data_IF_454140748941
#
_entry.id   IF_454140748941
#
_cell.length_a   1.000
_cell.length_b   1.000
_cell.length_c   1.000
_cell.angle_alpha   90.00
_cell.angle_beta   90.00
_cell.angle_gamma   90.00
#
_symmetry.space_group_name_H-M   'P 1'
#
loop_
_entity.id
_entity.type
_entity.pdbx_description
1 polymer ?
#
# COMPACT_ATOMS: atom_id res chain seq x y z
N UNK A 1 49.02 13.71 1.46
CA UNK A 1 49.04 14.80 1.85
C UNK A 1 47.82 15.90 1.27
N UNK A 2 47.61 16.53 1.54
CA UNK A 2 46.58 17.61 1.40
C UNK A 2 44.57 17.40 1.60
N UNK A 3 44.34 17.35 3.26
CA UNK A 3 43.00 17.68 3.42
C UNK A 3 42.77 18.93 2.66
N UNK A 4 41.23 18.75 2.69
CA UNK A 4 40.15 19.97 3.00
C UNK A 4 38.35 19.68 2.83
N UNK A 5 38.25 19.73 4.18
CA UNK A 5 37.16 20.13 4.55
C UNK A 5 36.59 21.53 3.94
N UNK A 6 35.16 21.58 3.87
CA UNK A 6 34.59 22.31 4.02
C UNK A 6 33.10 22.16 3.84
N UNK A 7 32.20 22.36 5.15
CA UNK A 7 31.02 21.81 5.76
C UNK A 7 30.16 23.17 4.69
N UNK A 8 28.84 22.58 4.63
CA UNK A 8 27.60 23.41 4.78
C UNK A 8 26.65 22.56 5.57
N UNK A 9 26.33 22.83 6.30
CA UNK A 9 25.41 23.37 7.54
C UNK A 9 23.84 23.92 6.36
N UNK A 10 22.93 23.72 6.51
CA UNK A 10 21.98 24.38 6.39
C UNK A 10 20.47 24.10 6.70
N UNK A 11 19.90 23.69 7.32
CA UNK A 11 17.93 23.66 7.39
C UNK A 11 17.28 22.41 7.15
N UNK A 12 16.97 22.02 8.84
CA UNK A 12 15.96 22.02 9.46
C UNK A 12 14.96 22.80 9.14
N UNK A 13 13.80 21.34 9.10
CA UNK A 13 12.00 22.05 9.63
C UNK A 13 11.59 21.78 8.31
N UNK A 14 10.46 20.65 8.22
CA UNK A 14 9.45 20.28 7.36
C UNK A 14 8.55 19.28 8.45
N UNK A 15 8.35 19.36 9.59
CA UNK A 15 7.78 18.20 9.84
C UNK A 15 6.03 19.11 10.01
N UNK A 16 5.59 18.98 9.42
CA UNK A 16 3.88 19.47 8.70
C UNK A 16 3.10 18.43 9.60
N UNK A 17 1.89 18.53 10.22
CA UNK A 17 1.11 17.56 10.77
C UNK A 17 0.05 17.07 9.45
N UNK A 18 -0.39 15.95 9.83
CA UNK A 18 -1.87 15.75 9.95
C UNK A 18 -2.20 15.22 11.41
N UNK A 19 -3.63 14.87 11.33
CA UNK A 19 -5.01 15.30 10.86
C UNK A 19 -5.72 16.72 10.93
N UNK A 20 -6.89 16.84 9.87
CA UNK A 20 -8.11 17.52 10.53
C UNK A 20 -9.27 16.79 10.04
N UNK A 21 -10.07 15.82 10.51
CA UNK A 21 -11.14 15.59 10.18
C UNK A 21 -12.24 17.02 10.30
N UNK A 22 -12.59 16.96 9.63
CA UNK A 22 -13.82 17.77 9.44
C UNK A 22 -15.57 17.02 10.00
N UNK A 23 -15.31 17.74 11.25
CA UNK A 23 -17.29 17.59 11.22
C UNK A 23 -18.39 18.74 10.75
N UNK A 24 -19.46 18.20 10.21
CA UNK A 24 -19.49 19.28 9.69
C UNK A 24 -20.90 20.21 10.49
N UNK A 25 -21.13 21.36 9.76
CA UNK A 25 -21.74 22.59 10.22
C UNK A 25 -23.04 22.17 10.79
N UNK A 26 -23.46 22.67 12.10
CA UNK A 26 -24.94 22.79 12.70
C UNK A 26 -24.66 23.97 13.41
N UNK A 27 -25.61 24.96 12.54
CA UNK A 27 -25.82 26.23 13.06
C UNK A 27 -26.46 26.60 14.35
N UNK A 28 -25.51 27.72 15.17
CA UNK A 28 -26.35 28.38 15.83
C UNK A 28 -25.45 29.85 15.90
N UNK A 29 -25.87 30.88 15.36
CA UNK A 29 -25.59 32.29 15.99
C UNK A 29 -25.75 32.04 17.71
N UNK A 30 -24.63 32.87 17.95
CA UNK A 30 -24.30 33.81 19.12
C UNK A 30 -23.56 34.90 18.68
N UNK A 31 -23.55 36.09 18.41
CA UNK A 31 -22.99 37.19 18.71
C UNK A 31 -21.79 37.60 19.12
N UNK A 32 -21.40 37.89 18.12
CA UNK A 32 -20.09 39.14 18.01
C UNK A 32 -20.03 40.10 19.71
N UNK A 33 -18.95 39.92 20.25
CA UNK A 33 -18.34 41.24 21.40
C UNK A 33 -16.69 40.50 21.38
N UNK A 34 -16.21 41.55 21.17
CA UNK A 34 -14.80 41.60 21.20
C UNK A 34 -14.34 42.63 22.76
N UNK A 35 -13.19 41.64 23.45
CA UNK A 35 -13.01 42.09 24.44
C UNK A 35 -12.38 43.81 24.17
N UNK A 36 -12.98 44.73 24.61
CA UNK A 36 -12.46 46.10 24.90
C UNK A 36 -11.39 46.11 26.31
N UNK A 37 -10.15 46.61 25.94
CA UNK A 37 -9.23 46.28 27.43
C UNK A 37 -9.76 48.27 27.39
N UNK A 38 -10.71 48.08 28.53
CA UNK A 38 -10.79 48.91 29.71
C UNK A 38 -9.76 49.05 29.95
N UNK A 39 -9.27 50.25 30.78
CA UNK A 39 -8.69 51.07 31.78
C UNK A 39 -9.05 50.65 33.24
N UNK A 40 -8.58 49.72 33.68
CA UNK A 40 -9.48 49.38 34.89
C UNK A 40 -8.39 49.88 36.38
N UNK A 41 -8.68 50.85 36.80
CA UNK A 41 -8.16 51.41 37.70
C UNK A 41 -7.77 50.37 38.98
N UNK A 42 -6.98 50.15 39.75
CA UNK A 42 -6.04 49.16 40.39
C UNK A 42 -6.90 48.99 41.69
N UNK A 43 -7.93 48.48 41.67
CA UNK A 43 -8.67 47.92 42.62
C UNK A 43 -7.41 47.00 43.64
N UNK A 44 -7.36 47.31 44.87
CA UNK A 44 -6.26 46.17 45.29
C UNK A 44 -6.82 44.71 45.55
N UNK A 45 -5.90 43.75 45.43
CA UNK A 45 -6.31 42.40 45.32
C UNK A 45 -7.68 41.74 46.15
N UNK A 46 -8.60 41.73 45.87
CA UNK A 46 -9.46 40.82 46.83
C UNK A 46 -9.10 39.74 47.51
N UNK A 47 -9.23 39.50 48.72
CA UNK A 47 -8.83 38.51 49.83
C UNK A 47 -9.03 37.50 49.31
N UNK A 48 -9.98 36.68 47.89
CA UNK A 48 -10.03 35.72 47.02
C UNK A 48 -8.59 35.27 46.15
N UNK A 49 -8.26 36.54 45.46
CA UNK A 49 -7.20 36.38 44.85
C UNK A 49 -6.01 36.44 45.47
N UNK A 50 -5.79 36.99 46.70
CA UNK A 50 -4.87 37.06 47.41
C UNK A 50 -4.74 35.57 48.19
N UNK A 51 -5.85 34.69 48.06
CA UNK A 51 -5.57 33.41 48.51
C UNK A 51 -5.11 32.56 47.36
N UNK A 52 -5.54 33.13 46.33
CA UNK A 52 -5.02 32.41 44.60
C UNK A 52 -3.98 32.05 44.91
N UNK A 53 -3.07 33.46 44.57
CA UNK A 53 -1.99 33.75 44.68
C UNK A 53 -1.02 33.28 46.13
N UNK A 54 -1.38 32.93 47.28
CA UNK A 54 -0.97 32.45 48.17
C UNK A 54 -0.97 30.82 47.95
N UNK A 55 -2.02 30.24 47.35
CA UNK A 55 -2.01 29.07 47.03
C UNK A 55 -0.78 28.63 46.04
N UNK A 56 -0.83 29.42 44.59
CA UNK A 56 0.29 28.50 43.81
C UNK A 56 1.63 29.11 44.12
N UNK A 57 2.03 30.20 45.18
CA UNK A 57 3.34 30.06 45.78
C UNK A 57 3.76 28.72 46.40
N UNK A 58 2.76 28.71 46.83
CA UNK A 58 3.06 27.45 47.96
C UNK A 58 2.94 26.29 47.54
N UNK A 59 2.35 26.19 45.85
CA UNK A 59 2.60 24.78 45.31
C UNK A 59 4.03 25.19 44.73
N UNK A 60 4.21 26.26 44.05
CA UNK A 60 6.04 25.97 43.66
C UNK A 60 6.87 25.88 44.53
N UNK A 61 6.87 26.26 45.25
CA UNK A 61 7.79 26.15 46.61
C UNK A 61 7.35 24.65 47.11
N UNK A 62 6.54 24.09 46.93
CA UNK A 62 6.49 22.71 47.11
C UNK A 62 7.47 22.02 46.16
N UNK A 63 7.30 22.26 45.01
CA UNK A 63 7.97 21.97 44.20
C UNK A 63 9.25 21.78 44.25
N UNK A 64 10.18 23.35 44.46
CA UNK A 64 11.15 23.30 44.27
C UNK A 64 11.86 22.92 45.19
N UNK A 65 11.36 22.93 46.83
CA UNK A 65 11.58 21.92 47.43
C UNK A 65 12.20 20.20 47.56
N UNK A 66 11.04 20.01 46.55
CA UNK A 66 11.26 18.64 46.33
C UNK A 66 12.65 18.24 44.96
N UNK A 67 12.48 19.13 44.16
CA UNK A 67 13.92 19.29 43.02
C UNK A 67 15.16 18.58 43.40
N UNK A 68 15.45 19.15 44.62
CA UNK A 68 17.11 18.67 44.99
C UNK A 68 17.74 17.27 45.70
N UNK A 69 16.19 16.85 45.40
CA UNK A 69 16.13 15.36 46.24
C UNK A 69 16.09 13.84 45.05
N UNK A 70 16.16 14.17 44.14
CA UNK A 70 16.34 13.48 42.87
C UNK A 70 17.35 14.14 41.94
N UNK A 71 18.57 14.01 42.82
CA UNK A 71 19.81 14.60 41.83
C UNK A 71 20.26 13.21 41.03
N UNK A 72 21.00 13.26 39.84
CA UNK A 72 21.31 12.34 39.49
C UNK A 72 21.96 11.26 40.51
N UNK A 73 21.42 10.20 40.44
CA UNK A 73 22.15 8.89 41.50
C UNK A 73 23.88 8.62 40.95
N UNK A 74 24.81 8.93 41.36
CA UNK A 74 26.17 8.94 40.77
C UNK A 74 25.70 7.51 40.57
N UNK A 75 26.14 7.07 39.13
CA UNK A 75 25.66 5.55 39.38
C UNK A 75 26.74 4.81 39.90
N UNK A 76 26.46 3.60 40.26
CA UNK A 76 26.98 2.90 41.23
C UNK A 76 28.45 2.26 40.02
N UNK A 77 29.62 2.10 41.23
CA UNK A 77 30.51 1.31 40.13
C UNK A 77 30.28 0.28 39.37
N UNK A 78 29.46 -0.84 39.57
CA UNK A 78 28.35 -1.67 38.75
C UNK A 78 27.94 -1.48 37.75
N UNK A 79 27.58 0.06 37.64
CA UNK A 79 26.42 0.23 36.28
C UNK A 79 27.74 1.49 35.51
N UNK A 80 28.50 1.90 36.17
CA UNK A 80 29.62 2.57 35.15
C UNK A 80 30.52 0.99 34.36
N UNK A 81 30.54 -0.09 34.83
CA UNK A 81 31.10 -1.15 34.70
C UNK A 81 29.86 -1.96 33.29
N UNK A 82 28.56 -2.23 33.76
CA UNK A 82 27.63 -1.79 32.70
C UNK A 82 27.46 -1.31 31.32
N UNK A 83 27.37 0.48 31.50
CA UNK A 83 28.21 1.58 30.34
C UNK A 83 29.18 0.89 29.84
N UNK A 84 30.05 0.71 30.01
CA UNK A 84 31.55 0.26 29.67
C UNK A 84 31.52 -1.04 28.84
N UNK A 85 30.30 -1.94 29.36
CA UNK A 85 30.26 -3.23 28.24
C UNK A 85 29.53 -2.59 26.88
N UNK A 86 28.35 -2.00 27.58
CA UNK A 86 27.40 -1.47 26.58
C UNK A 86 28.21 -0.86 24.95
N UNK A 87 28.98 -0.03 25.74
CA UNK A 87 30.04 1.21 24.88
C UNK A 87 31.01 -0.09 23.63
N UNK A 88 31.05 -1.19 24.81
CA UNK A 88 32.30 -1.84 23.84
C UNK A 88 31.71 -2.65 22.89
N UNK A 89 30.28 -3.32 23.26
CA UNK A 89 29.43 -3.94 22.13
C UNK A 89 28.74 -2.61 21.27
N UNK A 90 28.26 -1.60 21.31
CA UNK A 90 28.06 -0.92 19.75
C UNK A 90 29.29 -0.79 19.32
N UNK A 91 30.35 -0.21 19.83
CA UNK A 91 31.77 -0.12 19.34
C UNK A 91 32.20 -1.13 18.42
N UNK A 92 31.73 -2.34 18.55
CA UNK A 92 32.63 -3.78 18.17
C UNK A 92 31.19 -4.22 16.96
N UNK A 93 30.03 -3.60 17.24
CA UNK A 93 28.75 -3.82 16.15
C UNK A 93 28.78 -2.68 15.11
N UNK A 94 29.30 -1.25 15.56
CA UNK A 94 29.41 -0.76 14.30
C UNK A 94 31.02 -0.90 13.35
N UNK A 95 31.82 -1.66 14.29
CA UNK A 95 32.71 -1.75 13.03
C UNK A 95 32.39 -2.97 12.14
N UNK A 96 32.26 -2.34 10.89
CA UNK A 96 32.08 -3.52 9.56
C UNK A 96 32.63 -4.74 9.64
N UNK A 97 31.70 -5.73 10.12
CA UNK A 97 32.69 -6.86 10.18
C UNK A 97 31.74 -7.58 8.75
N UNK A 98 32.50 -8.78 7.97
CA UNK A 98 32.47 -9.82 6.93
C UNK A 98 30.74 -9.75 6.74
N UNK A 99 29.94 -10.05 7.47
CA UNK A 99 28.44 -10.17 7.46
C UNK A 99 27.66 -9.01 7.48
N UNK A 100 28.19 -7.73 8.00
CA UNK A 100 27.52 -6.56 8.17
C UNK A 100 27.76 -5.80 6.90
N UNK A 101 29.29 -5.96 5.46
CA UNK A 101 29.31 -5.83 4.91
C UNK A 101 27.85 -6.14 3.60
N UNK A 102 27.73 -7.52 3.91
CA UNK A 102 26.87 -8.59 2.87
C UNK A 102 25.34 -7.82 3.44
N UNK A 103 25.15 -7.35 4.80
CA UNK A 103 23.74 -6.85 4.88
C UNK A 103 23.80 -5.37 4.34
N UNK A 104 24.54 -4.33 4.27
CA UNK A 104 25.02 -3.29 3.71
C UNK A 104 24.91 -3.16 1.96
N UNK A 105 25.16 -4.25 1.45
CA UNK A 105 24.67 -4.29 0.23
C UNK A 105 23.97 -4.77 -0.27
N UNK A 106 22.86 -5.87 0.35
CA UNK A 106 21.52 -6.30 0.44
C UNK A 106 20.40 -4.87 0.86
N UNK A 107 21.37 -3.93 1.53
CA UNK A 107 20.18 -2.61 1.62
C UNK A 107 20.56 -2.05 0.68
N UNK A 108 22.04 -1.59 0.21
CA UNK A 108 22.11 -0.66 -1.23
C UNK A 108 21.49 -0.93 -2.12
N UNK A 109 21.53 -2.39 -2.83
CA UNK A 109 20.73 -2.87 -3.49
C UNK A 109 19.19 -3.07 -3.54
N UNK A 110 18.78 -2.95 -2.53
CA UNK A 110 17.12 -2.53 -2.44
C UNK A 110 16.93 -1.51 -2.56
N UNK A 111 17.58 -0.22 -1.65
CA UNK A 111 17.33 1.20 -2.10
C UNK A 111 17.65 1.46 -3.94
N UNK A 112 19.19 0.89 -4.32
CA UNK A 112 18.93 1.08 -5.91
C UNK A 112 18.11 0.29 -7.03
N UNK A 113 17.45 -0.64 -6.67
CA UNK A 113 16.13 -1.52 -7.40
C UNK A 113 14.84 -0.76 -6.85
N UNK A 114 14.79 0.09 -5.83
CA UNK A 114 13.45 0.89 -5.36
C UNK A 114 13.78 2.19 -6.39
N UNK A 115 14.61 2.86 -6.35
CA UNK A 115 14.72 3.83 -6.96
C UNK A 115 14.76 3.76 -8.15
N UNK A 116 14.80 2.52 -9.19
CA UNK A 116 15.07 2.88 -10.22
C UNK A 116 13.78 1.92 -10.85
N UNK A 117 12.83 0.86 -10.01
CA UNK A 117 11.48 0.92 -9.84
C UNK A 117 10.65 1.73 -10.14
N UNK A 118 11.23 2.83 -9.79
CA UNK A 118 9.84 3.91 -9.64
C UNK A 118 9.89 4.79 -10.59
N UNK A 119 8.97 4.56 -12.00
CA UNK A 119 8.42 5.13 -13.04
C UNK A 119 8.70 7.06 -12.38
N UNK A 120 9.73 7.57 -12.99
CA UNK A 120 9.76 9.39 -12.94
C UNK A 120 8.47 10.23 -12.88
N UNK A 121 7.64 10.83 -12.39
CA UNK A 121 6.70 11.39 -12.54
C UNK A 121 6.19 11.72 -14.40
N UNK A 122 7.60 12.18 -14.68
CA UNK A 122 7.53 13.21 -16.64
C UNK A 122 7.09 12.27 -17.21
N UNK A 123 7.40 10.60 -16.58
CA UNK A 123 7.17 9.16 -17.49
C UNK A 123 5.88 8.89 -17.57
N UNK A 124 5.08 9.13 -16.37
CA UNK A 124 3.77 8.51 -15.78
C UNK A 124 2.40 9.15 -16.86
N UNK A 125 2.68 8.89 -18.12
CA UNK A 125 0.99 8.92 -18.92
C UNK A 125 -0.06 9.26 -18.26
N UNK A 126 -0.38 8.38 -17.44
CA UNK A 126 -1.74 8.59 -16.85
C UNK A 126 -1.30 7.53 -15.24
N UNK A 127 -2.36 8.56 -14.53
CA UNK A 127 -2.27 8.34 -13.09
C UNK A 127 -3.11 6.77 -13.05
N UNK A 128 -2.39 5.68 -12.37
CA UNK A 128 -3.04 4.41 -11.92
C UNK A 128 -4.18 3.94 -10.86
N UNK A 129 -4.20 5.33 -9.91
CA UNK A 129 -5.10 5.40 -9.00
C UNK A 129 -6.73 5.77 -9.41
N UNK A 130 -6.67 6.04 -10.86
CA UNK A 130 -7.85 6.72 -11.39
C UNK A 130 -8.36 5.59 -12.54
N UNK A 131 -9.50 5.19 -11.54
CA UNK A 131 -10.02 3.37 -12.16
C UNK A 131 -10.71 4.37 -13.47
N UNK A 132 -10.33 4.10 -15.16
CA UNK A 132 -11.03 4.12 -16.44
C UNK A 132 -11.75 3.28 -16.02
N UNK A 133 -12.86 3.29 -16.36
CA UNK A 133 -14.00 2.03 -16.95
C UNK A 133 -13.46 2.09 -18.23
N UNK A 134 -13.27 0.39 -18.84
CA UNK A 134 -12.91 0.25 -20.22
C UNK A 134 -14.33 0.80 -20.47
N UNK A 135 -13.74 1.05 -21.94
CA UNK A 135 -14.64 2.05 -23.21
C UNK A 135 -15.23 0.28 -23.62
N UNK A 136 -16.41 0.04 -23.41
CA UNK A 136 -17.04 -0.83 -24.18
C UNK A 136 -16.93 -0.99 -25.67
N UNK A 137 -16.73 -1.95 -26.28
CA UNK A 137 -16.58 -1.21 -27.74
C UNK A 137 -17.93 -1.14 -28.37
N UNK A 138 -18.09 -0.14 -28.49
CA UNK A 138 -19.22 0.18 -29.12
C UNK A 138 -19.98 -1.17 -29.81
N UNK A 139 -21.09 -1.26 -30.11
CA UNK A 139 -21.78 -2.53 -30.61
C UNK A 139 -22.07 -2.31 -31.96
N UNK A 140 -20.61 -2.19 -33.32
CA UNK A 140 -20.63 -2.01 -34.56
C UNK A 140 -22.44 -2.54 -35.07
N UNK A 141 -22.96 -2.01 -34.91
CA UNK A 141 -24.17 -2.53 -35.83
C UNK A 141 -23.66 -2.29 -37.02
N UNK A 142 -23.61 -3.39 -37.62
CA UNK A 142 -23.22 -4.29 -39.03
C UNK A 142 -24.48 -3.54 -39.72
N UNK A 143 -24.42 -2.67 -40.75
CA UNK A 143 -25.68 -2.88 -41.40
C UNK A 143 -25.64 -4.20 -42.35
N UNK A 144 -26.96 -4.77 -41.80
CA UNK A 144 -27.51 -6.23 -42.25
C UNK A 144 -27.35 -6.05 -44.15
N UNK A 145 -26.46 -6.75 -44.71
CA UNK A 145 -26.36 -6.83 -46.23
C UNK A 145 -27.58 -7.77 -46.41
N UNK A 146 -28.25 -7.60 -47.21
CA UNK A 146 -29.45 -8.24 -47.88
C UNK A 146 -28.88 -9.21 -48.58
N UNK A 147 -29.78 -10.25 -48.39
CA UNK A 147 -29.79 -12.01 -48.90
C UNK A 147 -28.87 -11.66 -50.63
N UNK A 148 -27.70 -12.19 -50.74
CA UNK A 148 -27.23 -13.01 -51.89
C UNK A 148 -27.05 -14.38 -51.96
N UNK A 149 -27.54 -14.97 -52.09
CA UNK A 149 -27.22 -16.97 -52.08
C UNK A 149 -25.92 -17.06 -52.91
N UNK A 150 -24.54 -17.08 -51.63
CA UNK A 150 -23.51 -17.63 -52.42
C UNK A 150 -23.05 -18.29 -50.80
N UNK A 151 -23.70 -19.43 -50.32
CA UNK A 151 -22.46 -19.93 -49.19
C UNK A 151 -21.11 -20.38 -49.85
N UNK A 152 -19.98 -19.75 -48.47
CA UNK A 152 -19.20 -20.00 -48.35
C UNK A 152 -19.60 -21.47 -47.69
N UNK A 153 -19.14 -22.11 -48.38
CA UNK A 153 -18.75 -23.89 -47.37
C UNK A 153 -17.87 -23.40 -46.46
N UNK A 154 -17.78 -23.19 -45.85
CA UNK A 154 -16.70 -23.51 -44.20
C UNK A 154 -16.51 -25.18 -44.26
N UNK A 155 -15.41 -25.70 -44.94
CA UNK A 155 -15.15 -26.91 -45.37
C UNK A 155 -14.87 -26.98 -44.13
N UNK A 156 -15.49 -28.41 -44.17
CA UNK A 156 -15.30 -29.47 -42.67
C UNK A 156 -13.73 -30.22 -43.17
N UNK A 157 -13.25 -29.37 -42.28
CA UNK A 157 -11.80 -29.96 -41.66
C UNK A 157 -11.99 -31.11 -41.03
N UNK A 158 -11.29 -32.19 -41.45
CA UNK A 158 -11.78 -33.73 -41.02
C UNK A 158 -11.30 -33.19 -40.06
N UNK A 159 -12.38 -34.32 -38.95
CA UNK A 159 -12.22 -34.47 -37.75
C UNK A 159 -11.03 -34.77 -36.84
N UNK A 160 -9.62 -35.42 -38.12
CA UNK A 160 -8.79 -35.57 -37.69
C UNK A 160 -8.22 -34.08 -37.07
N UNK A 161 -8.21 -33.04 -37.44
CA UNK A 161 -7.32 -31.87 -37.41
C UNK A 161 -7.87 -31.34 -36.18
N UNK A 162 -8.79 -31.22 -35.48
CA UNK A 162 -9.28 -30.63 -34.37
C UNK A 162 -9.58 -31.44 -33.29
N UNK A 163 -9.14 -32.65 -33.58
CA UNK A 163 -8.54 -33.35 -32.28
C UNK A 163 -7.12 -33.35 -32.26
N UNK A 164 -6.31 -32.62 -32.97
CA UNK A 164 -5.03 -32.28 -32.47
C UNK A 164 -4.50 -30.89 -31.78
N UNK A 165 -6.09 -30.32 -32.54
CA UNK A 165 -5.94 -28.77 -31.58
C UNK A 165 -6.45 -28.94 -30.23
N UNK A 166 -7.46 -29.81 -29.73
CA UNK A 166 -7.40 -30.14 -28.18
C UNK A 166 -6.27 -30.72 -27.52
N UNK A 167 -5.21 -31.76 -28.29
CA UNK A 167 -4.31 -32.07 -27.77
C UNK A 167 -3.76 -30.76 -27.28
N UNK A 168 -3.57 -29.70 -27.93
CA UNK A 168 -2.81 -28.79 -27.28
C UNK A 168 -3.18 -28.06 -26.95
N UNK A 169 -4.34 -28.14 -26.05
CA UNK A 169 -4.88 -27.14 -25.04
C UNK A 169 -4.62 -27.59 -23.89
N UNK A 170 -4.06 -26.78 -22.94
CA UNK A 170 -3.71 -27.12 -21.68
C UNK A 170 -4.60 -26.52 -20.70
N UNK A 171 -5.15 -27.33 -19.54
CA UNK A 171 -5.73 -26.76 -18.74
C UNK A 171 -4.58 -25.93 -17.52
N UNK A 172 -4.65 -24.66 -17.30
CA UNK A 172 -3.96 -23.91 -16.65
C UNK A 172 -3.95 -24.02 -15.23
N UNK A 173 -5.46 -23.71 -15.30
CA UNK A 173 -5.80 -22.80 -13.70
C UNK A 173 -7.33 -23.37 -13.45
N UNK A 174 -8.28 -23.78 -12.27
CA UNK A 174 -9.38 -23.69 -11.94
C UNK A 174 -10.00 -22.72 -11.32
N UNK A 175 -10.65 -22.31 -11.27
CA UNK A 175 -10.79 -21.15 -10.25
C UNK A 175 -12.48 -21.22 -9.79
N UNK A 176 -12.59 -21.98 -8.55
CA UNK A 176 -13.62 -22.62 -7.91
C UNK A 176 -14.46 -21.36 -7.13
N UNK A 177 -14.72 -20.33 -7.45
CA UNK A 177 -15.30 -19.25 -6.71
C UNK A 177 -16.98 -19.96 -5.98
N UNK A 178 -17.79 -18.47 -5.26
CA UNK A 178 -18.95 -18.40 -4.76
C UNK A 178 -19.95 -17.89 -6.09
N UNK A 179 -18.99 -17.57 -7.39
CA UNK A 179 -19.76 -16.02 -8.28
C UNK A 179 -19.99 -17.08 -9.86
N UNK A 180 -18.82 -17.53 -9.83
CA UNK A 180 -19.14 -18.79 -11.27
C UNK A 180 -17.99 -19.36 -11.06
N UNK A 181 -17.85 -20.47 -11.64
CA UNK A 181 -16.72 -21.85 -11.96
C UNK A 181 -16.13 -20.93 -13.40
N UNK A 182 -15.01 -20.49 -13.05
CA UNK A 182 -13.94 -20.08 -14.42
C UNK A 182 -12.61 -21.21 -14.27
N UNK A 183 -12.79 -21.23 -15.87
CA UNK A 183 -11.33 -22.12 -16.15
C UNK A 183 -10.14 -21.33 -17.02
N UNK A 184 -8.88 -21.50 -16.81
CA UNK A 184 -7.94 -21.15 -17.76
C UNK A 184 -7.24 -22.13 -18.69
N UNK A 185 -7.69 -21.76 -19.64
CA UNK A 185 -7.13 -23.16 -20.73
C UNK A 185 -6.30 -22.00 -21.78
N UNK A 186 -5.19 -22.62 -22.35
CA UNK A 186 -4.28 -21.80 -23.02
C UNK A 186 -4.70 -20.42 -22.58
N UNK A 187 -4.43 -19.84 -21.49
CA UNK A 187 -4.30 -18.30 -21.48
C UNK A 187 -5.20 -17.91 -21.70
N UNK A 188 -6.52 -18.56 -21.81
CA UNK A 188 -8.16 -17.92 -21.90
C UNK A 188 -8.49 -18.68 -20.87
N UNK A 189 -9.84 -17.56 -20.32
CA UNK A 189 -10.32 -17.35 -19.45
C UNK A 189 -11.75 -17.69 -19.71
N UNK A 190 -12.24 -18.45 -19.82
CA UNK A 190 -13.44 -19.51 -19.70
C UNK A 190 -14.48 -19.73 -18.99
N UNK A 191 -16.05 -19.31 -19.04
CA UNK A 191 -17.07 -19.87 -18.34
C UNK A 191 -17.48 -21.24 -19.05
N UNK A 192 -18.45 -22.10 -18.35
CA UNK A 192 -19.43 -22.88 -18.23
C UNK A 192 -20.46 -22.26 -19.96
N UNK A 193 -20.73 -22.97 -20.94
CA UNK A 193 -21.25 -22.92 -21.78
C UNK A 193 -19.99 -22.09 -23.18
N UNK A 194 -19.25 -21.40 -22.83
CA UNK A 194 -18.34 -20.59 -24.14
C UNK A 194 -17.83 -21.89 -24.66
N UNK A 195 -17.04 -21.58 -25.88
CA UNK A 195 -16.57 -22.06 -27.05
C UNK A 195 -15.13 -21.58 -27.50
N UNK A 196 -14.23 -22.64 -27.60
CA UNK A 196 -12.64 -22.35 -27.76
C UNK A 196 -12.11 -23.57 -28.88
N UNK A 197 -11.73 -23.49 -29.78
CA UNK A 197 -11.69 -23.92 -30.97
C UNK A 197 -12.58 -24.91 -31.01
N UNK A 198 -13.93 -24.24 -31.38
CA UNK A 198 -14.67 -25.48 -31.85
C UNK A 198 -15.80 -26.17 -30.59
N UNK A 199 -14.70 -26.84 -29.43
CA UNK A 199 -15.41 -26.57 -28.25
C UNK A 199 -15.88 -26.54 -27.31
N UNK A 200 -17.62 -26.96 -26.87
CA UNK A 200 -17.82 -26.17 -25.81
C UNK A 200 -17.91 -26.70 -24.61
N UNK A 201 -17.45 -26.17 -23.40
CA UNK A 201 -17.03 -26.16 -22.35
C UNK A 201 -18.45 -26.50 -21.36
N UNK A 202 -18.50 -27.42 -21.05
CA UNK A 202 -19.98 -28.28 -20.05
C UNK A 202 -19.90 -28.12 -18.48
N UNK A 203 -18.88 -28.52 -18.24
CA UNK A 203 -18.76 -28.76 -16.81
C UNK A 203 -17.26 -27.81 -16.40
N UNK A 204 -16.73 -27.70 -15.37
CA UNK A 204 -15.98 -27.07 -14.59
C UNK A 204 -15.46 -27.83 -13.39
N UNK A 205 -14.65 -29.14 -13.07
CA UNK A 205 -14.56 -29.44 -11.57
C UNK A 205 -13.27 -28.42 -10.91
N UNK A 206 -13.10 -29.02 -10.17
CA UNK A 206 -11.39 -28.23 -9.55
C UNK A 206 -10.28 -28.53 -10.20
N UNK A 207 -10.06 -29.82 -10.58
CA UNK A 207 -9.10 -30.63 -11.49
C UNK A 207 -9.17 -30.94 -12.91
N UNK A 208 -10.50 -30.65 -13.28
CA UNK A 208 -10.86 -30.64 -14.43
C UNK A 208 -12.04 -30.41 -14.98
N UNK A 209 -11.44 -30.36 -16.78
CA UNK A 209 -12.61 -29.25 -17.40
C UNK A 209 -13.22 -30.63 -18.16
N UNK A 210 -14.80 -30.53 -18.31
CA UNK A 210 -15.35 -31.38 -19.62
C UNK A 210 -15.49 -30.66 -20.40
N UNK A 211 -15.21 -31.16 -22.00
CA UNK A 211 -15.84 -30.11 -23.40
C UNK A 211 -16.01 -31.10 -24.18
N UNK A 212 -17.45 -30.66 -24.84
CA UNK A 212 -17.46 -31.04 -25.74
C UNK A 212 -17.98 -30.73 -27.33
N UNK A 213 -18.04 -31.34 -28.51
CA UNK A 213 -17.94 -31.36 -29.59
C UNK A 213 -18.50 -32.40 -30.58
N UNK A 214 -20.07 -32.10 -31.73
CA UNK A 214 -20.68 -32.85 -32.38
C UNK A 214 -20.34 -34.50 -31.36
N UNK A 215 -21.31 -34.80 -30.15
CA UNK A 215 -21.12 -35.75 -29.50
C UNK A 215 -20.00 -36.26 -28.75
N UNK A 216 -19.17 -35.83 -29.33
CA UNK A 216 -17.74 -36.49 -28.38
C UNK A 216 -17.32 -35.72 -26.90
N UNK A 217 -16.91 -36.24 -26.16
CA UNK A 217 -16.69 -35.51 -25.20
C UNK A 217 -15.58 -36.22 -24.28
N UNK A 218 -14.22 -34.66 -24.18
CA UNK A 218 -13.21 -34.67 -23.86
C UNK A 218 -12.98 -34.18 -22.59
N UNK A 219 -11.94 -35.35 -21.56
CA UNK A 219 -12.02 -34.38 -20.18
C UNK A 219 -10.38 -33.91 -19.87
N UNK A 220 -10.60 -32.76 -19.87
CA UNK A 220 -8.89 -32.20 -19.78
C UNK A 220 -8.48 -32.12 -18.77
N UNK A 221 -7.54 -32.95 -18.18
CA UNK A 221 -6.90 -32.50 -16.55
C UNK A 221 -5.80 -31.72 -16.89
N UNK A 222 -5.65 -31.38 -15.41
CA UNK A 222 -4.58 -30.22 -15.20
C UNK A 222 -3.35 -31.76 -14.92
N UNK A 223 -2.25 -31.23 -15.51
CA UNK A 223 -0.66 -31.80 -15.99
C UNK A 223 -0.44 -31.59 -13.95
N UNK A 224 -0.37 -32.80 -13.57
CA UNK A 224 0.79 -32.79 -11.93
C UNK A 224 1.82 -32.14 -11.95
#
# INVERSE_FOLDING_TARGET
>A
MSDQELETRGSADGFGAGPQAQPDAGASDTTRAGPSLSGGSWSGPTRANLALIALSLASLGCIYFLSPRDGPQTASGDQKLAELRVDNALSNLARPNAANRKALEVVDTFYYQAKHRQIPLKDLKSNPFIFKAPERPKPTTQPVPKESPAAPKKTEKAPAEEMEEVRKLVLQSVLTGSREPVAMISNNLLTEGQKICGWTLTRIKPRSVTLTWQDKTYVLRMSQ
#
